data_IF_956125035010
#
_entry.id   IF_956125035010
#
_cell.length_a   1.000
_cell.length_b   1.000
_cell.length_c   1.000
_cell.angle_alpha   90.00
_cell.angle_beta   90.00
_cell.angle_gamma   90.00
#
_symmetry.space_group_name_H-M   'P 1'
#
loop_
_entity.id
_entity.type
_entity.pdbx_description
1 polymer ?
#
# COMPACT_ATOMS: atom_id res chain seq x y z
N UNK A 1 14.94 7.89 -9.60
CA UNK A 1 14.94 6.35 -9.15
C UNK A 1 14.22 5.97 -8.27
N UNK A 2 13.38 5.12 -8.32
CA UNK A 2 12.62 4.80 -7.13
C UNK A 2 12.51 2.93 -6.67
N UNK A 3 12.25 2.54 -5.65
CA UNK A 3 12.45 1.46 -5.14
C UNK A 3 11.20 0.80 -4.84
N UNK A 4 10.55 0.11 -5.54
CA UNK A 4 9.28 -0.71 -4.84
C UNK A 4 9.71 -1.61 -4.31
N UNK A 5 8.78 -1.99 -2.97
CA UNK A 5 9.20 -3.16 -2.52
C UNK A 5 7.17 -3.84 -1.97
N UNK A 6 7.39 -5.29 -2.22
CA UNK A 6 6.50 -6.09 -1.89
C UNK A 6 6.82 -6.92 -0.78
N UNK A 7 5.64 -6.52 0.45
CA UNK A 7 6.00 -7.57 1.93
C UNK A 7 5.03 -8.37 1.96
N UNK A 8 5.27 -9.75 1.29
CA UNK A 8 5.02 -11.09 1.14
C UNK A 8 4.72 -11.80 2.33
N UNK A 9 3.98 -12.49 2.70
CA UNK A 9 4.63 -13.46 3.40
C UNK A 9 5.01 -14.41 3.54
N UNK A 10 5.40 -14.77 2.12
CA UNK A 10 5.81 -15.77 1.74
C UNK A 10 7.54 -15.61 1.22
N UNK A 11 7.44 -14.07 0.66
CA UNK A 11 8.45 -13.59 0.17
C UNK A 11 8.48 -12.21 0.07
N UNK A 12 9.69 -11.27 0.61
CA UNK A 12 9.81 -10.34 -0.09
C UNK A 12 10.41 -9.89 -1.07
N UNK A 13 9.85 -9.17 -2.08
CA UNK A 13 10.15 -8.79 -3.33
C UNK A 13 10.81 -7.38 -3.27
N UNK A 14 11.88 -6.85 -4.20
CA UNK A 14 12.18 -5.24 -4.23
C UNK A 14 12.31 -5.40 -6.01
N UNK A 15 11.94 -4.15 -6.37
CA UNK A 15 12.28 -3.68 -7.72
C UNK A 15 12.75 -1.84 -8.15
N UNK A 16 14.34 -2.08 -8.60
CA UNK A 16 14.43 -0.87 -8.34
C UNK A 16 14.65 0.07 -9.80
N UNK A 17 13.59 0.98 -10.24
CA UNK A 17 13.44 1.46 -11.30
C UNK A 17 14.12 2.88 -11.88
N UNK A 18 14.78 3.26 -12.90
CA UNK A 18 14.79 4.88 -13.34
C UNK A 18 14.23 4.73 -14.68
N UNK A 19 13.66 6.07 -14.67
CA UNK A 19 13.20 6.62 -16.11
C UNK A 19 14.27 7.51 -16.33
N UNK A 20 14.53 7.59 -17.79
CA UNK A 20 15.07 8.43 -18.97
C UNK A 20 14.51 8.91 -19.87
N UNK A 21 13.55 9.82 -20.07
CA UNK A 21 12.24 10.50 -21.01
C UNK A 21 11.46 10.07 -20.57
N UNK A 22 10.80 9.30 -21.26
CA UNK A 22 9.18 8.58 -21.26
C UNK A 22 9.65 6.80 -21.17
N UNK A 23 11.16 6.59 -20.96
CA UNK A 23 11.26 5.37 -20.93
C UNK A 23 12.22 4.55 -19.38
N UNK A 24 11.07 3.70 -19.03
CA UNK A 24 11.27 3.28 -17.68
C UNK A 24 12.21 2.05 -17.80
N UNK A 25 13.51 2.36 -16.85
CA UNK A 25 14.14 1.25 -16.96
C UNK A 25 14.29 0.05 -15.91
N UNK A 26 14.46 -0.99 -15.75
CA UNK A 26 14.66 -2.20 -14.44
C UNK A 26 16.11 -2.05 -14.21
N UNK A 27 16.59 -1.11 -13.04
CA UNK A 27 17.89 -1.37 -12.78
C UNK A 27 18.60 -2.49 -11.82
N UNK A 28 17.21 -2.98 -10.92
CA UNK A 28 17.81 -4.13 -10.28
C UNK A 28 16.52 -4.89 -10.10
N UNK A 29 16.61 -5.96 -9.32
CA UNK A 29 15.24 -6.85 -9.20
C UNK A 29 15.94 -8.11 -7.52
N UNK A 30 15.01 -8.25 -7.00
CA UNK A 30 15.45 -9.19 -5.72
C UNK A 30 14.20 -9.82 -5.08
N UNK A 31 14.11 -10.89 -4.74
CA UNK A 31 13.73 -11.35 -3.86
C UNK A 31 13.82 -12.43 -2.90
N UNK A 32 13.89 -12.69 -1.47
CA UNK A 32 13.86 -13.46 -0.21
C UNK A 32 12.67 -13.76 0.16
N UNK A 33 13.17 -15.41 0.60
CA UNK A 33 12.27 -16.13 1.14
C UNK A 33 11.81 -15.37 2.36
N UNK A 34 10.43 -15.37 3.24
CA UNK A 34 10.37 -15.24 4.92
C UNK A 34 10.65 -16.16 5.87
N UNK A 35 11.13 -17.27 5.07
CA UNK A 35 11.53 -18.68 5.67
C UNK A 35 12.27 -19.60 5.12
N UNK A 36 13.41 -20.12 6.04
CA UNK A 36 14.40 -20.82 5.47
C UNK A 36 13.96 -22.55 5.26
N UNK A 37 13.05 -22.59 6.16
CA UNK A 37 11.93 -23.69 5.59
C UNK A 37 10.70 -24.02 5.77
N UNK A 38 10.46 -24.77 4.50
CA UNK A 38 9.10 -24.53 4.32
C UNK A 38 8.06 -25.73 4.90
N UNK A 39 8.50 -26.39 5.73
CA UNK A 39 7.47 -27.14 6.60
C UNK A 39 7.59 -26.69 7.99
N UNK A 40 8.09 -25.51 7.98
CA UNK A 40 7.65 -24.88 9.39
C UNK A 40 7.22 -23.39 9.14
N UNK A 41 6.60 -23.30 8.07
CA UNK A 41 6.44 -21.92 7.45
C UNK A 41 5.08 -21.92 7.61
N UNK A 42 5.06 -20.80 8.91
CA UNK A 42 2.91 -20.45 8.96
C UNK A 42 3.20 -19.11 8.64
N UNK A 43 1.71 -18.72 8.27
CA UNK A 43 1.35 -17.40 7.80
C UNK A 43 1.39 -16.53 8.99
N UNK A 44 0.88 -16.88 9.88
CA UNK A 44 0.32 -15.91 11.08
C UNK A 44 1.65 -15.66 12.05
N UNK A 45 2.76 -16.44 11.90
CA UNK A 45 4.27 -16.41 12.82
C UNK A 45 4.92 -15.74 12.40
N UNK A 46 4.93 -14.92 11.45
CA UNK A 46 6.02 -13.60 10.60
C UNK A 46 5.95 -12.79 11.29
N UNK A 47 7.06 -12.25 12.44
CA UNK A 47 7.01 -11.05 13.30
C UNK A 47 7.33 -10.10 12.65
N UNK A 48 7.44 -8.91 12.92
CA UNK A 48 7.71 -7.54 12.41
C UNK A 48 9.76 -7.37 12.49
N UNK A 49 10.24 -8.04 13.23
CA UNK A 49 11.90 -8.20 13.64
C UNK A 49 12.18 -9.08 12.07
N UNK A 50 11.33 -10.56 12.13
CA UNK A 50 11.96 -11.22 10.83
C UNK A 50 11.87 -10.52 9.09
N UNK A 51 10.52 -9.94 8.96
CA UNK A 51 9.97 -9.33 8.20
C UNK A 51 11.32 -8.35 8.05
N UNK A 52 11.64 -7.05 9.09
CA UNK A 52 13.36 -6.14 8.63
C UNK A 52 14.12 -6.92 8.27
N UNK A 53 14.53 -8.01 9.26
CA UNK A 53 16.23 -8.89 9.02
C UNK A 53 15.63 -9.05 7.56
N UNK A 54 14.87 -9.86 6.72
CA UNK A 54 15.00 -10.53 5.16
C UNK A 54 15.03 -9.23 4.73
N UNK A 55 14.29 -7.92 5.11
CA UNK A 55 14.20 -6.73 3.58
C UNK A 55 15.51 -6.06 3.99
N UNK A 56 16.72 -6.14 4.86
CA UNK A 56 17.60 -6.02 5.12
C UNK A 56 18.62 -6.76 4.74
N UNK A 57 18.47 -7.92 4.73
CA UNK A 57 18.82 -8.89 3.47
C UNK A 57 18.85 -9.00 2.38
N UNK A 58 17.64 -8.70 2.00
CA UNK A 58 17.34 -8.52 0.61
C UNK A 58 17.99 -7.37 -0.08
N UNK A 59 17.74 -6.26 0.53
CA UNK A 59 18.71 -4.72 -0.02
C UNK A 59 20.32 -5.21 0.12
N UNK A 60 20.94 -5.51 0.99
CA UNK A 60 21.77 -5.57 1.01
C UNK A 60 22.58 -6.67 -0.24
N UNK A 61 21.94 -7.82 -0.53
CA UNK A 61 22.23 -8.78 -1.68
C UNK A 61 21.82 -7.93 -3.19
N UNK A 62 20.72 -6.88 -2.84
CA UNK A 62 20.91 -6.05 -4.38
C UNK A 62 21.79 -5.40 -4.06
N UNK A 63 22.57 -4.89 -3.04
CA UNK A 63 23.31 -3.80 -3.13
C UNK A 63 23.26 -2.22 -3.08
N UNK A 64 21.84 -2.30 -2.33
CA UNK A 64 20.95 -1.11 -2.27
C UNK A 64 21.41 -0.25 -0.72
N UNK A 65 21.37 0.61 -0.57
CA UNK A 65 21.35 0.93 0.74
C UNK A 65 20.22 2.33 0.78
N UNK A 66 19.40 1.65 1.93
CA UNK A 66 18.25 2.26 2.13
C UNK A 66 18.37 3.79 2.57
N UNK A 67 19.17 4.19 3.21
CA UNK A 67 18.90 5.51 3.64
C UNK A 67 19.37 6.68 2.27
N UNK A 68 20.28 5.70 1.16
CA UNK A 68 20.28 6.81 0.07
C UNK A 68 19.01 6.72 -1.21
N UNK A 69 18.06 5.71 -0.87
CA UNK A 69 17.15 5.71 -1.91
C UNK A 69 16.13 6.81 -1.33
N UNK A 70 15.74 7.83 -2.54
CA UNK A 70 15.27 8.80 -2.48
C UNK A 70 13.26 8.43 -1.98
N UNK A 71 13.26 7.40 -3.02
CA UNK A 71 11.68 7.45 -2.78
C UNK A 71 11.70 5.73 -2.60
N UNK A 72 10.24 5.49 -1.99
CA UNK A 72 10.33 4.00 -1.53
C UNK A 72 8.67 3.84 -1.58
N UNK A 73 8.86 3.02 -2.41
CA UNK A 73 7.04 2.82 -2.80
C UNK A 73 6.59 1.32 -2.15
N UNK A 74 5.43 1.14 -1.49
CA UNK A 74 5.08 -0.33 -1.15
C UNK A 74 3.43 -0.11 -0.60
N UNK A 75 3.61 -1.40 -1.03
CA UNK A 75 1.78 -1.76 -0.57
C UNK A 75 1.41 -2.65 0.93
N UNK A 76 0.09 -1.89 0.93
CA UNK A 76 -0.49 -2.66 2.01
C UNK A 76 -1.12 -3.80 1.98
N UNK A 77 -1.40 -4.63 2.68
CA UNK A 77 -2.21 -5.78 2.48
C UNK A 77 -3.54 -5.39 2.43
N UNK A 78 -3.65 -6.43 1.50
CA UNK A 78 -5.62 -6.56 1.39
C UNK A 78 -6.59 -6.64 2.80
N UNK A 79 -5.69 -7.49 3.67
CA UNK A 79 -6.34 -7.77 5.18
C UNK A 79 -6.40 -6.71 6.09
N UNK A 80 -5.61 -5.52 6.17
CA UNK A 80 -5.25 -4.47 6.50
C UNK A 80 -6.13 -3.17 6.18
N UNK A 81 -6.92 -3.29 5.28
CA UNK A 81 -7.01 -1.64 3.94
C UNK A 81 -9.03 -2.71 4.06
N UNK A 82 -9.40 -1.57 4.00
CA UNK A 82 -10.72 -2.07 3.86
C UNK A 82 -11.06 -0.74 1.92
N UNK A 83 -11.54 -1.08 1.23
CA UNK A 83 -11.58 -0.49 -0.25
C UNK A 83 -12.90 -0.80 -0.60
N UNK A 84 -13.80 0.65 -0.76
CA UNK A 84 -14.90 0.62 -1.14
C UNK A 84 -15.39 1.95 -2.17
N UNK A 85 -16.20 1.47 -3.19
CA UNK A 85 -16.23 2.37 -3.95
C UNK A 85 -17.64 3.12 -3.69
N UNK A 86 -17.97 4.55 -3.06
CA UNK A 86 -19.30 5.22 -2.77
C UNK A 86 -19.31 6.02 -3.89
N UNK A 87 -20.75 6.99 -3.66
CA UNK A 87 -21.31 7.29 -4.50
C UNK A 87 -22.23 8.64 -3.26
N UNK A 88 -21.26 9.81 -3.42
CA UNK A 88 -21.74 11.11 -2.77
C UNK A 88 -22.00 12.64 -2.86
N UNK A 89 -22.36 13.14 -2.68
CA UNK A 89 -22.53 14.86 -3.32
C UNK A 89 -20.89 15.27 -3.92
N UNK A 90 -21.19 16.05 -4.77
CA UNK A 90 -19.99 16.75 -5.20
C UNK A 90 -20.16 17.76 -3.85
N UNK A 91 -18.60 18.30 -3.69
CA UNK A 91 -18.70 19.06 -2.44
C UNK A 91 -17.03 19.55 -2.41
N UNK A 92 -16.54 20.38 -2.03
CA UNK A 92 -15.31 20.63 -1.58
C UNK A 92 -14.42 19.89 -0.82
N UNK A 93 -13.34 19.37 -1.38
CA UNK A 93 -12.37 18.34 -0.67
C UNK A 93 -12.34 18.10 0.39
N UNK A 94 -12.19 19.74 1.58
CA UNK A 94 -12.34 19.52 3.42
C UNK A 94 -13.33 18.78 3.80
N UNK A 95 -14.42 19.20 2.82
CA UNK A 95 -16.35 19.31 3.58
C UNK A 95 -16.20 17.38 3.24
N UNK A 96 -15.53 17.04 2.03
CA UNK A 96 -15.51 15.76 1.47
C UNK A 96 -14.59 14.96 2.28
N UNK A 97 -13.83 15.19 2.76
CA UNK A 97 -12.90 14.13 3.50
C UNK A 97 -13.96 14.10 4.62
N UNK A 98 -14.36 14.95 5.58
CA UNK A 98 -14.93 14.91 6.43
C UNK A 98 -16.22 14.17 6.90
N UNK A 99 -16.87 14.19 5.53
CA UNK A 99 -18.08 13.42 5.03
C UNK A 99 -17.29 12.53 4.98
N UNK A 100 -16.26 11.79 4.16
CA UNK A 100 -16.21 10.37 3.96
C UNK A 100 -15.24 9.69 5.23
N UNK A 101 -14.93 10.54 6.44
CA UNK A 101 -14.51 9.95 7.38
C UNK A 101 -15.68 9.44 8.54
N UNK A 102 -17.01 10.56 8.12
CA UNK A 102 -18.45 9.59 8.99
C UNK A 102 -19.03 8.72 8.20
N UNK A 103 -18.39 8.22 7.04
CA UNK A 103 -19.21 7.14 6.21
C UNK A 103 -18.27 6.06 6.59
N UNK A 104 -16.97 6.16 6.55
CA UNK A 104 -15.64 5.21 7.26
C UNK A 104 -16.47 4.39 8.22
N UNK A 105 -16.59 5.28 9.39
CA UNK A 105 -16.93 5.56 10.92
C UNK A 105 -18.02 3.94 10.85
N UNK A 106 -19.16 4.02 10.10
CA UNK A 106 -19.95 3.55 9.81
C UNK A 106 -19.88 1.76 9.94
N UNK A 107 -18.46 1.71 9.32
CA UNK A 107 -18.48 -0.09 8.62
C UNK A 107 -17.01 -0.29 8.93
N UNK A 108 -16.12 0.69 9.08
CA UNK A 108 -14.46 -0.06 9.83
C UNK A 108 -15.04 -0.03 11.87
N UNK A 109 -14.60 -1.02 12.00
CA UNK A 109 -14.41 -0.90 13.49
C UNK A 109 -13.67 -0.64 14.08
N UNK A 110 -13.50 0.68 14.74
CA UNK A 110 -12.38 1.26 15.03
C UNK A 110 -12.32 0.53 16.58
N UNK A 111 -11.26 -0.64 16.65
CA UNK A 111 -10.73 -0.97 17.66
C UNK A 111 -9.81 -0.42 18.51
N UNK A 112 -10.57 1.44 19.16
CA UNK A 112 -10.08 2.70 20.02
C UNK A 112 -8.66 3.18 18.95
N UNK A 113 -8.29 2.85 18.04
CA UNK A 113 -7.18 3.60 16.90
C UNK A 113 -7.87 4.60 15.79
N UNK A 114 -7.50 5.48 15.67
CA UNK A 114 -7.84 6.44 14.50
C UNK A 114 -7.51 5.89 13.16
N UNK A 115 -8.93 5.65 12.33
CA UNK A 115 -8.47 5.01 10.73
C UNK A 115 -7.45 5.65 9.79
N UNK A 116 -6.99 5.36 9.69
CA UNK A 116 -6.60 6.46 8.30
C UNK A 116 -6.94 6.44 7.08
N UNK A 117 -7.39 7.55 6.62
CA UNK A 117 -9.04 7.35 5.34
C UNK A 117 -7.62 8.13 4.08
N UNK A 118 -7.92 7.35 2.90
CA UNK A 118 -7.60 8.57 1.79
C UNK A 118 -8.75 8.11 0.40
N UNK A 119 -8.98 8.69 -0.34
CA UNK A 119 -9.55 8.43 -1.13
C UNK A 119 -9.47 9.01 -2.53
N UNK A 120 -9.95 8.51 -3.78
CA UNK A 120 -9.86 8.80 -4.72
C UNK A 120 -11.27 9.12 -6.26
N UNK A 121 -10.73 10.26 -6.30
CA UNK A 121 -12.13 10.59 -7.22
C UNK A 121 -12.27 9.90 -8.49
N UNK A 122 -13.66 9.08 -8.65
CA UNK A 122 -13.37 8.05 -10.06
C UNK A 122 -14.40 9.09 -11.16
N UNK A 123 -15.06 10.32 -10.82
CA UNK A 123 -15.28 11.54 -11.40
C UNK A 123 -17.34 11.29 -11.39
N UNK A 124 -17.89 11.75 -12.57
CA UNK A 124 -19.16 12.10 -12.33
C UNK A 124 -19.81 10.45 -12.05
N UNK A 125 -20.95 10.65 -11.00
CA UNK A 125 -21.74 9.32 -11.62
C UNK A 125 -22.70 9.23 -12.81
N UNK A 126 -22.68 8.24 -13.33
CA UNK A 126 -23.79 7.97 -14.57
C UNK A 126 -24.90 7.88 -14.30
N UNK A 127 -25.34 7.38 -12.95
CA UNK A 127 -26.87 7.11 -12.45
C UNK A 127 -27.58 8.30 -11.38
N UNK A 128 -26.65 9.19 -11.01
CA UNK A 128 -27.27 10.12 -10.76
C UNK A 128 -26.38 11.40 -10.45
N UNK A 129 -27.38 12.17 -10.59
CA UNK A 129 -27.10 13.58 -11.20
C UNK A 129 -26.14 14.69 -9.94
N UNK A 130 -25.89 15.50 -10.06
CA UNK A 130 -25.06 15.75 -8.99
C UNK A 130 -24.13 15.09 -8.12
N UNK A 131 -23.33 13.83 -8.35
CA UNK A 131 -23.19 12.96 -7.77
C UNK A 131 -21.86 12.89 -8.14
N UNK A 132 -20.58 12.68 -7.03
CA UNK A 132 -19.53 12.01 -7.74
C UNK A 132 -19.46 10.42 -6.96
N UNK A 133 -18.60 9.80 -7.97
CA UNK A 133 -17.98 8.04 -7.21
C UNK A 133 -16.51 8.57 -6.73
N UNK A 134 -16.48 7.76 -5.79
CA UNK A 134 -14.92 8.05 -5.01
C UNK A 134 -14.91 6.47 -5.09
N UNK A 135 -13.35 5.94 -4.94
CA UNK A 135 -13.15 4.97 -4.17
C UNK A 135 -12.77 5.52 -3.03
N UNK A 136 -13.19 4.93 -1.30
CA UNK A 136 -12.82 5.02 -0.33
C UNK A 136 -11.28 4.12 -0.08
N UNK A 137 -10.51 4.25 0.61
CA UNK A 137 -9.71 3.18 1.55
C UNK A 137 -9.63 3.65 2.96
N UNK A 138 -9.74 3.03 3.86
CA UNK A 138 -9.37 3.13 5.26
C UNK A 138 -8.63 1.89 6.37
#
# INVERSE_FOLDING_TARGET
>A
MSLGIDIGKFSIKAVQLSKDGDEVKVDNIGIINTFDDINKFNLDSLSKSQVSACLQDLLAKMNIKPKKVKNIVSSLSGKSTDIRQITTLDMPDNELLVSLELEAKKHVPLDGTEAIIDYFHLGNSPNELDKINVILVT
#
